data_IF_623795751845
#
_entry.id   IF_623795751845
#
_cell.length_a   1.000
_cell.length_b   1.000
_cell.length_c   1.000
_cell.angle_alpha   90.00
_cell.angle_beta   90.00
_cell.angle_gamma   90.00
#
_symmetry.space_group_name_H-M   'P 1'
#
loop_
_entity.id
_entity.type
_entity.pdbx_description
1 polymer ?
2 non-polymer ?
3 non-polymer ?
4 non-polymer ?
5 non-polymer ?
6 non-polymer ?
7 non-polymer ?
8 water ?
#
# COMPACT_ATOMS: atom_id res chain seq x y z
N UNK A 2 -2.75 -10.79 -12.70
CA UNK A 2 -3.41 -9.87 -13.62
C UNK A 2 -3.76 -8.56 -12.92
N UNK A 3 -4.00 -7.52 -13.71
CA UNK A 3 -4.34 -6.20 -13.18
C UNK A 3 -5.82 -5.94 -13.34
N UNK A 4 -6.41 -5.30 -12.34
CA UNK A 4 -7.81 -4.90 -12.35
C UNK A 4 -7.90 -3.47 -11.79
N UNK A 5 -9.02 -2.77 -11.99
CA UNK A 5 -9.13 -1.40 -11.46
C UNK A 5 -8.85 -1.34 -9.96
N UNK A 6 -8.24 -0.24 -9.54
CA UNK A 6 -7.77 -0.07 -8.18
C UNK A 6 -8.54 1.07 -7.51
N UNK A 7 -8.89 0.86 -6.24
CA UNK A 7 -9.55 1.89 -5.45
C UNK A 7 -8.52 2.90 -4.95
N UNK A 8 -8.94 4.01 -4.34
CA UNK A 8 -7.94 5.02 -3.95
C UNK A 8 -6.95 4.54 -2.90
N UNK A 9 -7.35 3.60 -2.04
CA UNK A 9 -6.41 3.06 -1.05
C UNK A 9 -5.33 2.22 -1.71
N UNK A 10 -5.71 1.39 -2.66
CA UNK A 10 -4.76 0.63 -3.46
C UNK A 10 -3.79 1.53 -4.23
N UNK A 11 -4.22 2.59 -4.84
CA UNK A 11 -3.26 3.43 -5.55
C UNK A 11 -2.36 4.13 -4.60
N UNK A 12 -2.90 4.62 -3.49
CA UNK A 12 -2.05 5.30 -2.52
C UNK A 12 -1.01 4.35 -1.92
N UNK A 13 -1.40 3.11 -1.66
CA UNK A 13 -0.44 2.13 -1.18
C UNK A 13 0.69 1.92 -2.18
N UNK A 14 0.34 1.74 -3.47
CA UNK A 14 1.36 1.48 -4.46
C UNK A 14 2.23 2.70 -4.73
N UNK A 15 1.63 3.89 -4.75
CA UNK A 15 2.41 5.11 -4.95
C UNK A 15 3.44 5.29 -3.85
N UNK A 16 3.02 5.11 -2.59
CA UNK A 16 3.94 5.29 -1.47
C UNK A 16 5.08 4.28 -1.52
N UNK A 17 4.78 3.04 -1.93
CA UNK A 17 5.83 2.03 -2.03
C UNK A 17 6.87 2.40 -3.07
N UNK A 18 6.44 2.93 -4.22
CA UNK A 18 7.40 3.37 -5.23
C UNK A 18 8.21 4.55 -4.73
N UNK A 19 7.57 5.49 -4.04
CA UNK A 19 8.28 6.65 -3.52
C UNK A 19 9.33 6.24 -2.49
N UNK A 20 8.99 5.30 -1.60
CA UNK A 20 9.95 4.82 -0.62
C UNK A 20 11.13 4.13 -1.30
N UNK A 21 10.87 3.36 -2.36
CA UNK A 21 11.92 2.58 -2.99
C UNK A 21 12.88 3.43 -3.82
N UNK A 22 12.51 4.67 -4.17
CA UNK A 22 13.27 5.45 -5.13
C UNK A 22 13.66 6.85 -4.68
N UNK A 23 13.06 7.41 -3.62
CA UNK A 23 13.34 8.80 -3.28
C UNK A 23 14.74 9.01 -2.71
N UNK A 24 15.33 7.98 -2.13
CA UNK A 24 16.72 8.07 -1.68
C UNK A 24 16.97 9.14 -0.62
N UNK A 25 16.06 9.26 0.35
CA UNK A 25 16.20 10.18 1.47
C UNK A 25 16.22 11.65 1.06
N UNK A 26 15.80 11.97 -0.16
CA UNK A 26 15.64 13.34 -0.61
C UNK A 26 14.15 13.69 -0.44
N UNK A 27 13.83 14.39 0.64
CA UNK A 27 12.44 14.65 0.98
C UNK A 27 11.82 15.73 0.11
N UNK A 28 12.62 16.70 -0.34
CA UNK A 28 12.11 17.67 -1.30
C UNK A 28 11.70 17.03 -2.60
N UNK A 29 12.48 16.06 -3.07
CA UNK A 29 12.08 15.29 -4.25
C UNK A 29 10.85 14.45 -3.97
N UNK A 30 10.77 13.89 -2.77
CA UNK A 30 9.56 13.15 -2.39
C UNK A 30 8.35 14.07 -2.36
N UNK A 31 8.54 15.31 -1.91
CA UNK A 31 7.44 16.27 -1.90
C UNK A 31 6.96 16.57 -3.32
N UNK A 32 7.89 16.64 -4.27
CA UNK A 32 7.52 16.89 -5.66
C UNK A 32 6.71 15.73 -6.23
N UNK A 33 7.08 14.50 -5.88
CA UNK A 33 6.37 13.33 -6.41
C UNK A 33 4.94 13.28 -5.89
N UNK A 34 4.73 13.60 -4.61
CA UNK A 34 3.37 13.60 -4.06
C UNK A 34 2.51 14.63 -4.78
N UNK A 35 3.09 15.78 -5.13
CA UNK A 35 2.39 16.79 -5.91
C UNK A 35 2.35 16.46 -7.40
N UNK A 36 2.91 15.32 -7.80
CA UNK A 36 2.96 14.91 -9.21
C UNK A 36 3.68 15.94 -10.07
N UNK A 37 4.75 16.52 -9.52
CA UNK A 37 5.63 17.41 -10.29
C UNK A 37 6.77 16.54 -10.84
N UNK A 38 6.44 15.75 -11.85
CA UNK A 38 7.38 14.82 -12.46
C UNK A 38 8.15 15.56 -13.55
N UNK A 39 9.44 15.76 -13.34
CA UNK A 39 10.28 16.51 -14.26
C UNK A 39 11.56 15.71 -14.51
N UNK A 40 11.74 15.27 -15.75
CA UNK A 40 13.02 14.71 -16.17
C UNK A 40 14.08 15.81 -16.11
N UNK A 41 15.00 15.67 -15.15
CA UNK A 41 15.94 16.73 -14.84
C UNK A 41 16.28 16.58 -13.36
N UNK A 42 15.34 16.00 -12.61
CA UNK A 42 15.61 15.47 -11.28
C UNK A 42 16.04 14.03 -11.44
N UNK A 43 17.23 13.71 -10.92
CA UNK A 43 17.89 12.44 -11.20
C UNK A 43 17.07 11.18 -11.04
N UNK A 44 16.47 10.99 -9.87
CA UNK A 44 15.82 9.72 -9.56
C UNK A 44 14.41 9.61 -10.14
N UNK A 45 13.89 10.66 -10.78
CA UNK A 45 12.48 10.65 -11.20
C UNK A 45 12.22 9.64 -12.31
N UNK A 46 13.22 9.34 -13.13
CA UNK A 46 12.99 8.47 -14.28
C UNK A 46 12.53 7.09 -13.86
N UNK A 47 13.27 6.43 -12.96
CA UNK A 47 12.89 5.09 -12.55
C UNK A 47 11.75 5.08 -11.54
N UNK A 48 11.43 6.22 -10.93
CA UNK A 48 10.24 6.29 -10.10
C UNK A 48 8.97 6.19 -10.95
N UNK A 49 8.95 6.90 -12.07
CA UNK A 49 7.80 6.85 -12.97
C UNK A 49 7.59 5.44 -13.49
N UNK A 50 8.68 4.73 -13.80
CA UNK A 50 8.57 3.35 -14.27
C UNK A 50 7.91 2.48 -13.21
N UNK A 51 8.38 2.58 -11.96
CA UNK A 51 7.73 1.88 -10.86
C UNK A 51 6.25 2.22 -10.80
N UNK A 52 5.92 3.51 -10.91
CA UNK A 52 4.54 3.96 -10.71
C UNK A 52 3.61 3.43 -11.80
N UNK A 53 4.03 3.51 -13.07
CA UNK A 53 3.14 3.11 -14.15
C UNK A 53 2.94 1.60 -14.19
N UNK A 54 3.97 0.83 -13.82
CA UNK A 54 3.79 -0.61 -13.73
C UNK A 54 2.89 -0.99 -12.56
N UNK A 55 3.10 -0.35 -11.40
CA UNK A 55 2.28 -0.66 -10.23
C UNK A 55 0.83 -0.26 -10.44
N UNK A 56 0.58 0.79 -11.22
CA UNK A 56 -0.79 1.23 -11.50
C UNK A 56 -1.38 0.56 -12.73
N UNK A 57 -0.68 -0.40 -13.33
CA UNK A 57 -1.22 -1.09 -14.48
C UNK A 57 -1.22 -0.30 -15.76
N UNK A 58 -0.47 0.80 -15.83
CA UNK A 58 -0.39 1.58 -17.06
C UNK A 58 0.61 1.00 -18.05
N UNK A 59 1.60 0.24 -17.58
CA UNK A 59 2.67 -0.27 -18.42
C UNK A 59 2.89 -1.73 -18.09
N UNK A 60 2.93 -2.57 -19.13
CA UNK A 60 3.05 -4.02 -18.94
C UNK A 60 4.11 -4.63 -19.85
N UNK A 61 3.73 -4.93 -21.10
CA UNK A 61 4.64 -5.60 -22.02
C UNK A 61 5.71 -4.65 -22.53
N UNK A 62 5.64 -4.26 -23.80
CA UNK A 62 6.62 -3.36 -24.38
C UNK A 62 6.20 -1.90 -24.30
N UNK A 63 4.89 -1.64 -24.27
CA UNK A 63 4.38 -0.27 -24.24
C UNK A 63 3.26 -0.20 -23.20
N UNK A 64 2.56 0.93 -23.18
CA UNK A 64 1.48 1.13 -22.23
C UNK A 64 0.27 0.27 -22.62
N UNK A 65 -0.70 0.22 -21.71
CA UNK A 65 -1.93 -0.56 -21.90
C UNK A 65 -3.12 0.39 -21.86
N UNK A 66 -3.54 0.90 -23.02
CA UNK A 66 -4.68 1.85 -23.03
C UNK A 66 -5.98 1.28 -22.49
N UNK A 67 -6.22 -0.02 -22.69
CA UNK A 67 -7.45 -0.63 -22.19
C UNK A 67 -7.44 -0.82 -20.67
N UNK A 68 -6.26 -0.86 -20.06
CA UNK A 68 -6.20 -0.82 -18.60
C UNK A 68 -6.56 0.57 -18.08
N UNK A 69 -5.99 1.62 -18.68
CA UNK A 69 -6.32 2.99 -18.30
C UNK A 69 -7.79 3.27 -18.55
N UNK A 70 -8.33 2.73 -19.65
CA UNK A 70 -9.76 2.87 -19.91
C UNK A 70 -10.58 2.14 -18.86
N UNK A 71 -10.13 0.96 -18.43
CA UNK A 71 -10.82 0.24 -17.38
C UNK A 71 -10.77 1.00 -16.07
N UNK A 72 -9.63 1.61 -15.74
CA UNK A 72 -9.53 2.40 -14.53
C UNK A 72 -10.43 3.62 -14.59
N UNK A 73 -10.51 4.28 -15.75
CA UNK A 73 -11.41 5.41 -15.89
C UNK A 73 -12.87 4.99 -15.74
N UNK A 74 -13.24 3.89 -16.40
CA UNK A 74 -14.63 3.45 -16.36
C UNK A 74 -15.06 3.04 -14.97
N UNK A 75 -14.14 2.54 -14.15
CA UNK A 75 -14.51 2.02 -12.84
C UNK A 75 -14.97 3.12 -11.89
N UNK A 76 -14.53 4.35 -12.11
CA UNK A 76 -14.85 5.45 -11.21
C UNK A 76 -15.25 6.72 -11.96
N UNK A 77 -15.93 6.57 -13.10
CA UNK A 77 -16.32 7.73 -13.88
C UNK A 77 -17.33 8.60 -13.14
N UNK A 78 -18.15 8.00 -12.28
CA UNK A 78 -19.11 8.79 -11.50
C UNK A 78 -18.44 9.64 -10.44
N UNK A 79 -17.13 9.47 -10.22
CA UNK A 79 -16.42 10.20 -9.18
C UNK A 79 -15.16 10.90 -9.64
N UNK A 80 -14.53 10.46 -10.73
CA UNK A 80 -13.24 11.04 -11.12
C UNK A 80 -13.37 12.45 -11.68
N UNK A 81 -14.57 12.86 -12.09
CA UNK A 81 -14.75 14.21 -12.59
C UNK A 81 -14.13 14.48 -13.95
N UNK A 82 -13.90 13.44 -14.73
CA UNK A 82 -13.28 13.55 -16.06
C UNK A 82 -14.32 13.14 -17.09
N UNK A 83 -14.43 13.94 -18.15
CA UNK A 83 -15.39 13.64 -19.22
C UNK A 83 -14.96 12.41 -20.00
N UNK A 84 -15.97 11.69 -20.53
CA UNK A 84 -15.70 10.51 -21.34
C UNK A 84 -14.77 10.82 -22.51
N UNK A 85 -14.86 12.04 -23.06
CA UNK A 85 -13.96 12.43 -24.14
C UNK A 85 -12.51 12.44 -23.67
N UNK A 86 -12.24 13.15 -22.57
CA UNK A 86 -10.87 13.23 -22.05
C UNK A 86 -10.39 11.87 -21.54
N UNK A 87 -11.29 11.05 -21.01
CA UNK A 87 -10.93 9.74 -20.51
C UNK A 87 -10.35 8.85 -21.59
N UNK A 88 -11.13 8.59 -22.64
CA UNK A 88 -10.62 7.80 -23.76
C UNK A 88 -9.46 8.49 -24.48
N UNK A 89 -9.35 9.81 -24.35
CA UNK A 89 -8.27 10.53 -25.02
C UNK A 89 -6.91 10.13 -24.46
N UNK A 90 -6.72 10.32 -23.15
CA UNK A 90 -5.41 10.05 -22.56
C UNK A 90 -5.07 8.56 -22.60
N UNK A 91 -6.10 7.69 -22.57
CA UNK A 91 -5.83 6.26 -22.71
C UNK A 91 -5.14 5.97 -24.04
N UNK A 92 -5.71 6.45 -25.15
CA UNK A 92 -5.06 6.29 -26.45
C UNK A 92 -3.82 7.16 -26.54
N UNK A 93 -3.86 8.36 -25.97
CA UNK A 93 -2.73 9.27 -26.04
C UNK A 93 -1.50 8.69 -25.34
N UNK A 94 -1.71 7.98 -24.23
CA UNK A 94 -0.60 7.31 -23.56
C UNK A 94 -0.16 6.06 -24.30
N UNK A 95 -1.09 5.37 -24.96
CA UNK A 95 -0.77 4.16 -25.69
C UNK A 95 -0.15 4.40 -27.04
N UNK A 96 0.29 5.63 -27.29
CA UNK A 96 1.04 6.00 -28.48
C UNK A 96 2.44 6.47 -28.10
N UNK A 97 3.00 5.85 -27.07
CA UNK A 97 4.28 6.25 -26.50
C UNK A 97 5.40 5.44 -27.15
N UNK A 98 6.63 5.92 -26.97
CA UNK A 98 7.81 5.17 -27.40
C UNK A 98 7.84 3.83 -26.70
N UNK A 99 8.34 3.80 -25.46
CA UNK A 99 8.45 2.57 -24.71
C UNK A 99 9.38 1.61 -25.43
N UNK A 100 8.82 0.57 -26.06
CA UNK A 100 9.60 -0.34 -26.89
C UNK A 100 10.62 -1.12 -26.07
N UNK A 101 11.73 -0.47 -25.71
CA UNK A 101 12.81 -1.16 -25.00
C UNK A 101 12.51 -1.34 -23.53
N UNK A 102 11.80 -0.39 -22.91
CA UNK A 102 11.46 -0.53 -21.51
C UNK A 102 12.50 0.00 -20.54
N UNK A 103 13.15 1.11 -20.88
CA UNK A 103 14.08 1.75 -19.96
C UNK A 103 13.35 2.81 -19.13
N UNK A 104 14.00 3.26 -18.07
CA UNK A 104 13.40 4.28 -17.21
C UNK A 104 13.19 5.58 -17.98
N UNK A 105 14.22 6.05 -18.68
CA UNK A 105 14.13 7.31 -19.40
C UNK A 105 13.17 7.23 -20.58
N UNK A 106 12.94 6.04 -21.14
CA UNK A 106 12.03 5.91 -22.27
C UNK A 106 10.58 6.06 -21.83
N UNK A 107 10.18 5.34 -20.78
CA UNK A 107 8.80 5.39 -20.33
C UNK A 107 8.50 6.70 -19.60
N UNK A 108 9.48 7.24 -18.87
CA UNK A 108 9.25 8.48 -18.13
C UNK A 108 9.10 9.67 -19.07
N UNK A 109 9.82 9.67 -20.19
CA UNK A 109 9.75 10.79 -21.13
C UNK A 109 8.35 10.96 -21.70
N UNK A 110 7.76 9.86 -22.18
CA UNK A 110 6.42 9.95 -22.73
C UNK A 110 5.36 10.16 -21.68
N UNK A 111 5.59 9.69 -20.45
CA UNK A 111 4.63 9.89 -19.39
C UNK A 111 4.62 11.34 -18.92
N UNK A 112 5.80 11.89 -18.63
CA UNK A 112 5.90 13.30 -18.26
C UNK A 112 5.33 14.19 -19.36
N UNK A 113 5.55 13.80 -20.62
CA UNK A 113 5.04 14.57 -21.76
C UNK A 113 3.53 14.59 -21.76
N UNK A 114 2.89 13.43 -21.56
CA UNK A 114 1.44 13.37 -21.56
C UNK A 114 0.87 14.02 -20.31
N UNK A 115 1.54 13.85 -19.16
CA UNK A 115 1.02 14.41 -17.92
C UNK A 115 0.97 15.92 -17.96
N UNK A 116 1.98 16.56 -18.54
CA UNK A 116 2.02 18.02 -18.60
C UNK A 116 1.00 18.58 -19.58
N UNK A 117 0.56 17.79 -20.57
CA UNK A 117 -0.45 18.23 -21.52
C UNK A 117 -1.86 18.09 -20.97
N UNK A 118 -2.06 17.34 -19.89
CA UNK A 118 -3.36 17.16 -19.25
C UNK A 118 -3.16 17.16 -17.74
N UNK A 119 -2.63 18.27 -17.21
CA UNK A 119 -2.22 18.34 -15.83
C UNK A 119 -3.40 18.06 -14.90
N UNK A 120 -3.20 17.14 -13.95
CA UNK A 120 -4.20 16.81 -12.97
C UNK A 120 -5.19 15.74 -13.37
N UNK A 121 -5.26 15.37 -14.66
CA UNK A 121 -6.26 14.40 -15.09
C UNK A 121 -5.88 12.99 -14.67
N UNK A 122 -4.59 12.65 -14.73
CA UNK A 122 -4.15 11.32 -14.32
C UNK A 122 -4.35 11.10 -12.82
N UNK A 123 -4.06 12.13 -12.03
CA UNK A 123 -4.31 12.03 -10.59
C UNK A 123 -5.79 11.79 -10.30
N UNK A 124 -6.67 12.34 -11.13
CA UNK A 124 -8.10 12.13 -10.92
C UNK A 124 -8.52 10.72 -11.34
N UNK A 125 -8.04 10.25 -12.49
CA UNK A 125 -8.42 8.92 -12.97
C UNK A 125 -7.91 7.85 -12.02
N UNK A 126 -6.71 8.03 -11.47
CA UNK A 126 -6.12 7.06 -10.56
C UNK A 126 -6.37 7.41 -9.09
N UNK A 127 -7.39 8.24 -8.82
CA UNK A 127 -7.94 8.42 -7.48
C UNK A 127 -6.92 8.94 -6.48
N UNK A 128 -5.92 9.66 -6.96
CA UNK A 128 -4.97 10.33 -6.08
C UNK A 128 -5.33 11.77 -5.80
N UNK A 129 -6.19 12.37 -6.63
CA UNK A 129 -6.70 13.71 -6.37
C UNK A 129 -7.47 13.71 -5.05
N UNK A 130 -7.21 14.72 -4.21
CA UNK A 130 -7.76 14.70 -2.85
C UNK A 130 -9.28 14.68 -2.85
N UNK A 131 -9.91 15.46 -3.73
CA UNK A 131 -11.37 15.51 -3.74
C UNK A 131 -11.99 14.22 -4.26
N UNK A 132 -11.41 13.64 -5.32
CA UNK A 132 -11.91 12.37 -5.84
C UNK A 132 -11.74 11.28 -4.79
N UNK A 133 -10.59 11.17 -4.20
CA UNK A 133 -10.26 10.16 -3.17
C UNK A 133 -11.22 10.25 -2.01
N UNK A 134 -11.37 11.44 -1.48
CA UNK A 134 -12.16 11.57 -0.26
C UNK A 134 -13.64 11.30 -0.50
N UNK A 135 -14.15 11.71 -1.67
CA UNK A 135 -15.55 11.42 -1.98
C UNK A 135 -15.78 9.92 -2.09
N UNK A 136 -14.85 9.20 -2.70
CA UNK A 136 -14.99 7.75 -2.82
C UNK A 136 -14.96 7.09 -1.44
N UNK A 137 -14.03 7.54 -0.58
CA UNK A 137 -13.98 7.01 0.79
C UNK A 137 -15.31 7.23 1.50
N UNK A 138 -15.88 8.43 1.40
CA UNK A 138 -17.12 8.73 2.11
C UNK A 138 -18.25 7.85 1.61
N UNK A 139 -18.29 7.57 0.31
CA UNK A 139 -19.36 6.76 -0.26
C UNK A 139 -19.10 5.27 -0.15
N UNK A 140 -17.89 4.86 0.22
CA UNK A 140 -17.51 3.45 0.26
C UNK A 140 -16.87 3.14 1.62
N UNK A 141 -17.69 2.93 2.64
CA UNK A 141 -17.12 2.66 3.98
C UNK A 141 -16.31 1.37 4.03
N UNK A 142 -16.46 0.48 3.06
CA UNK A 142 -15.74 -0.78 3.03
C UNK A 142 -14.28 -0.61 2.60
N UNK A 143 -13.90 0.56 2.12
CA UNK A 143 -12.50 0.85 1.79
C UNK A 143 -11.86 1.52 3.00
N UNK A 144 -10.68 1.06 3.39
CA UNK A 144 -9.96 1.69 4.50
C UNK A 144 -9.52 3.09 4.09
N UNK A 145 -10.03 4.15 4.72
CA UNK A 145 -9.61 5.50 4.33
C UNK A 145 -8.33 5.89 5.06
N UNK A 146 -7.78 7.06 4.78
CA UNK A 146 -6.62 7.49 5.56
C UNK A 146 -7.08 7.96 6.94
N UNK A 147 -6.18 7.90 7.90
CA UNK A 147 -6.46 8.31 9.26
C UNK A 147 -6.84 7.20 10.21
N UNK A 148 -7.06 5.99 9.71
CA UNK A 148 -7.34 4.82 10.55
C UNK A 148 -6.38 3.72 10.16
N UNK A 149 -5.85 3.00 11.15
CA UNK A 149 -4.91 1.95 10.86
C UNK A 149 -5.62 0.73 10.26
N UNK A 150 -4.84 -0.10 9.58
CA UNK A 150 -5.40 -1.30 8.96
C UNK A 150 -5.93 -2.26 10.02
N UNK A 151 -5.23 -2.35 11.16
CA UNK A 151 -5.66 -3.25 12.23
C UNK A 151 -6.94 -2.77 12.88
N UNK A 152 -7.06 -1.46 13.10
CA UNK A 152 -8.28 -0.91 13.68
C UNK A 152 -9.44 -1.00 12.69
N UNK A 153 -9.15 -0.73 11.40
CA UNK A 153 -10.18 -0.86 10.38
C UNK A 153 -10.72 -2.29 10.31
N UNK A 154 -9.82 -3.28 10.38
CA UNK A 154 -10.27 -4.67 10.38
C UNK A 154 -10.88 -5.06 11.71
N UNK A 155 -10.33 -4.56 12.82
CA UNK A 155 -10.82 -4.97 14.13
C UNK A 155 -12.25 -4.56 14.38
N UNK A 156 -12.64 -3.38 13.89
CA UNK A 156 -14.01 -2.92 14.08
C UNK A 156 -15.03 -3.78 13.36
N UNK A 157 -14.59 -4.58 12.39
CA UNK A 157 -15.53 -5.44 11.66
C UNK A 157 -15.84 -6.72 12.42
N UNK A 158 -14.90 -7.18 13.25
CA UNK A 158 -15.02 -8.49 13.88
C UNK A 158 -15.09 -8.48 15.39
N UNK A 159 -14.67 -7.41 16.06
CA UNK A 159 -14.61 -7.36 17.50
C UNK A 159 -15.39 -6.18 18.04
N UNK A 160 -16.01 -6.38 19.20
CA UNK A 160 -16.54 -5.27 19.97
C UNK A 160 -15.39 -4.62 20.73
N UNK A 161 -15.44 -3.29 20.81
CA UNK A 161 -14.43 -2.55 21.54
C UNK A 161 -14.34 -3.05 22.98
N UNK A 162 -13.13 -3.35 23.43
CA UNK A 162 -12.89 -3.75 24.79
C UNK A 162 -13.15 -5.20 25.12
N UNK A 163 -13.62 -6.00 24.16
CA UNK A 163 -13.87 -7.41 24.46
C UNK A 163 -12.55 -8.16 24.65
N UNK A 164 -12.59 -9.21 25.48
CA UNK A 164 -11.36 -9.84 25.95
C UNK A 164 -10.51 -10.37 24.81
N UNK A 165 -11.12 -11.01 23.83
CA UNK A 165 -10.34 -11.54 22.71
C UNK A 165 -9.66 -10.40 21.95
N UNK A 166 -10.36 -9.27 21.80
CA UNK A 166 -9.79 -8.14 21.08
C UNK A 166 -8.58 -7.58 21.80
N UNK A 167 -8.65 -7.42 23.12
CA UNK A 167 -7.52 -6.88 23.86
C UNK A 167 -6.35 -7.85 23.88
N UNK A 168 -6.59 -9.16 23.75
CA UNK A 168 -5.49 -10.10 23.57
C UNK A 168 -4.79 -9.87 22.25
N UNK A 169 -5.55 -9.57 21.19
CA UNK A 169 -4.94 -9.24 19.91
C UNK A 169 -4.06 -8.00 20.04
N UNK A 170 -4.56 -6.98 20.74
CA UNK A 170 -3.77 -5.77 20.97
C UNK A 170 -2.52 -6.07 21.78
N UNK A 171 -2.65 -6.92 22.80
CA UNK A 171 -1.57 -7.13 23.77
C UNK A 171 -0.50 -8.07 23.24
N UNK A 172 -0.90 -9.16 22.57
CA UNK A 172 0.04 -10.18 22.16
C UNK A 172 0.11 -10.40 20.66
N UNK A 173 -0.71 -9.70 19.87
CA UNK A 173 -0.68 -9.85 18.43
C UNK A 173 -1.24 -11.15 17.90
N UNK A 174 -1.91 -11.93 18.73
CA UNK A 174 -2.47 -13.20 18.30
C UNK A 174 -3.63 -13.55 19.23
N UNK A 175 -4.55 -14.35 18.70
CA UNK A 175 -5.69 -14.82 19.49
C UNK A 175 -6.11 -16.19 18.98
N UNK A 176 -6.50 -17.05 19.92
CA UNK A 176 -7.01 -18.38 19.59
C UNK A 176 -8.49 -18.38 19.26
N UNK A 177 -9.20 -17.28 19.52
CA UNK A 177 -10.64 -17.24 19.35
C UNK A 177 -11.00 -17.36 17.87
N UNK A 178 -12.23 -17.81 17.56
CA UNK A 178 -12.58 -18.08 16.15
C UNK A 178 -12.63 -16.85 15.27
N UNK A 179 -12.84 -15.65 15.82
CA UNK A 179 -12.91 -14.46 15.01
C UNK A 179 -11.55 -14.04 14.47
N UNK A 180 -10.45 -14.55 15.03
CA UNK A 180 -9.12 -14.16 14.58
C UNK A 180 -8.80 -14.68 13.20
N UNK A 181 -9.49 -15.72 12.73
CA UNK A 181 -9.28 -16.19 11.36
C UNK A 181 -9.71 -15.11 10.36
N UNK A 182 -10.87 -14.51 10.59
CA UNK A 182 -11.33 -13.44 9.72
C UNK A 182 -10.46 -12.19 9.89
N UNK A 183 -10.07 -11.88 11.13
CA UNK A 183 -9.32 -10.66 11.40
C UNK A 183 -7.93 -10.72 10.79
N UNK A 184 -7.22 -11.84 10.99
CA UNK A 184 -5.88 -11.97 10.43
C UNK A 184 -5.90 -12.09 8.92
N UNK A 185 -6.97 -12.63 8.35
CA UNK A 185 -7.12 -12.58 6.89
C UNK A 185 -7.22 -11.14 6.41
N UNK A 186 -8.01 -10.33 7.12
CA UNK A 186 -8.18 -8.93 6.73
C UNK A 186 -6.86 -8.17 6.86
N UNK A 187 -6.13 -8.38 7.96
CA UNK A 187 -4.93 -7.58 8.20
C UNK A 187 -3.74 -8.05 7.36
N UNK A 188 -3.57 -9.36 7.21
CA UNK A 188 -2.50 -9.88 6.37
C UNK A 188 -2.67 -9.43 4.92
N UNK A 189 -3.91 -9.41 4.43
CA UNK A 189 -4.16 -8.88 3.09
C UNK A 189 -3.99 -7.36 3.06
N UNK A 190 -4.44 -6.68 4.12
CA UNK A 190 -4.29 -5.22 4.16
C UNK A 190 -2.83 -4.79 4.21
N UNK A 191 -1.99 -5.55 4.91
CA UNK A 191 -0.56 -5.30 4.94
C UNK A 191 0.13 -5.73 3.64
N UNK A 192 -0.57 -6.40 2.74
CA UNK A 192 0.00 -6.98 1.53
C UNK A 192 0.99 -8.10 1.83
N UNK A 193 1.00 -8.62 3.07
CA UNK A 193 1.73 -9.86 3.33
C UNK A 193 1.13 -11.01 2.54
N UNK A 194 -0.18 -11.01 2.37
CA UNK A 194 -0.89 -11.91 1.47
C UNK A 194 -1.40 -11.08 0.31
N UNK A 195 -1.10 -11.54 -0.91
CA UNK A 195 -1.53 -10.81 -2.10
C UNK A 195 -3.01 -11.08 -2.37
N UNK A 196 -3.53 -10.40 -3.40
CA UNK A 196 -4.94 -10.58 -3.76
C UNK A 196 -5.25 -12.03 -4.11
N UNK A 197 -4.32 -12.71 -4.81
CA UNK A 197 -4.53 -14.09 -5.21
C UNK A 197 -4.43 -15.09 -4.06
N UNK A 198 -4.20 -14.64 -2.83
CA UNK A 198 -4.15 -15.52 -1.70
C UNK A 198 -2.78 -16.08 -1.37
N UNK A 199 -1.74 -15.69 -2.10
CA UNK A 199 -0.40 -16.20 -1.86
C UNK A 199 0.42 -15.21 -1.05
N UNK A 200 1.33 -15.75 -0.24
CA UNK A 200 2.18 -14.91 0.61
C UNK A 200 3.21 -14.18 -0.24
N UNK A 201 3.52 -12.95 0.16
CA UNK A 201 4.55 -12.13 -0.49
C UNK A 201 5.71 -12.01 0.50
N UNK A 202 6.70 -12.82 0.35
CA UNK A 202 7.88 -12.83 1.19
C UNK A 202 8.54 -11.46 1.23
N UNK A 203 8.72 -10.81 0.12
CA UNK A 203 9.37 -9.49 0.12
C UNK A 203 8.59 -8.48 0.94
N UNK A 204 7.26 -8.59 0.96
CA UNK A 204 6.46 -7.63 1.72
C UNK A 204 6.69 -7.80 3.22
N UNK A 205 6.85 -9.04 3.67
CA UNK A 205 7.15 -9.28 5.09
C UNK A 205 8.51 -8.69 5.44
N UNK A 206 9.51 -8.91 4.57
CA UNK A 206 10.85 -8.40 4.84
C UNK A 206 10.89 -6.88 4.89
N UNK A 207 10.02 -6.22 4.12
CA UNK A 207 9.95 -4.76 4.21
C UNK A 207 9.62 -4.31 5.62
N UNK A 208 8.72 -5.02 6.29
CA UNK A 208 8.38 -4.67 7.66
C UNK A 208 9.55 -4.83 8.62
N UNK A 209 10.37 -5.85 8.41
CA UNK A 209 11.55 -6.06 9.26
C UNK A 209 12.59 -4.98 9.03
N UNK A 210 12.87 -4.66 7.76
CA UNK A 210 13.86 -3.64 7.47
C UNK A 210 13.39 -2.26 7.91
N UNK A 211 12.08 -2.03 7.96
CA UNK A 211 11.56 -0.73 8.41
C UNK A 211 11.92 -0.46 9.87
N UNK A 212 11.98 -1.49 10.70
CA UNK A 212 12.39 -1.34 12.09
C UNK A 212 13.89 -1.60 12.29
N UNK A 213 14.68 -1.54 11.21
CA UNK A 213 16.13 -1.64 11.27
C UNK A 213 16.63 -3.03 11.67
N UNK A 214 15.83 -4.06 11.43
CA UNK A 214 16.28 -5.43 11.59
C UNK A 214 16.94 -5.89 10.30
N UNK A 215 17.90 -6.80 10.41
CA UNK A 215 18.64 -7.20 9.21
C UNK A 215 19.00 -8.68 9.10
N UNK A 216 19.07 -9.46 10.17
CA UNK A 216 19.57 -10.80 9.97
C UNK A 216 18.54 -11.90 9.80
N UNK A 217 17.27 -11.55 9.61
CA UNK A 217 16.18 -12.50 9.78
C UNK A 217 15.52 -12.95 8.47
N UNK A 218 16.10 -12.62 7.32
CA UNK A 218 15.46 -12.93 6.04
C UNK A 218 15.26 -14.43 5.87
N UNK A 219 16.34 -15.21 5.97
CA UNK A 219 16.28 -16.66 5.82
C UNK A 219 15.49 -17.32 6.95
N UNK A 220 15.24 -16.58 8.04
CA UNK A 220 14.33 -17.07 9.07
C UNK A 220 12.88 -16.98 8.59
N UNK A 221 12.45 -15.90 8.03
CA UNK A 221 11.10 -15.75 7.48
C UNK A 221 10.86 -16.77 6.38
N UNK A 222 11.82 -17.00 5.53
CA UNK A 222 11.66 -17.93 4.39
C UNK A 222 11.41 -19.35 4.87
N UNK A 223 12.02 -19.76 5.92
CA UNK A 223 11.85 -21.10 6.52
C UNK A 223 10.49 -21.18 7.18
N UNK A 224 10.07 -20.17 7.88
CA UNK A 224 8.74 -20.20 8.50
C UNK A 224 7.66 -20.42 7.45
N UNK A 225 7.76 -19.70 6.32
CA UNK A 225 6.76 -19.86 5.27
C UNK A 225 6.86 -21.23 4.61
N UNK A 226 8.08 -21.71 4.40
CA UNK A 226 8.28 -22.96 3.67
C UNK A 226 7.75 -24.16 4.46
N UNK A 227 7.92 -24.14 5.78
CA UNK A 227 7.53 -25.25 6.63
C UNK A 227 6.11 -25.12 7.18
N UNK A 228 5.38 -24.08 6.78
CA UNK A 228 4.07 -23.82 7.36
C UNK A 228 3.04 -24.77 6.78
N UNK A 229 2.25 -25.40 7.64
CA UNK A 229 1.14 -26.25 7.24
C UNK A 229 -0.13 -25.42 7.34
N UNK A 230 -0.59 -24.91 6.21
CA UNK A 230 -1.71 -23.98 6.17
C UNK A 230 -2.87 -24.59 5.40
N UNK A 231 -4.07 -24.50 5.97
CA UNK A 231 -5.29 -24.93 5.31
C UNK A 231 -5.99 -23.71 4.73
N UNK A 232 -6.58 -23.87 3.54
CA UNK A 232 -7.17 -22.73 2.84
C UNK A 232 -8.32 -22.09 3.61
N UNK A 233 -8.96 -22.81 4.53
CA UNK A 233 -10.00 -22.20 5.35
C UNK A 233 -9.43 -21.14 6.28
N UNK A 234 -8.18 -21.31 6.72
CA UNK A 234 -7.53 -20.40 7.65
C UNK A 234 -6.13 -20.06 7.18
N UNK A 235 -5.99 -19.76 5.88
CA UNK A 235 -4.67 -19.67 5.27
C UNK A 235 -3.85 -18.53 5.85
N UNK A 236 -4.40 -17.31 5.86
CA UNK A 236 -3.66 -16.17 6.38
C UNK A 236 -3.31 -16.36 7.85
N UNK A 237 -4.28 -16.82 8.64
CA UNK A 237 -4.03 -17.04 10.06
C UNK A 237 -2.86 -17.99 10.28
N UNK A 238 -2.80 -19.08 9.50
CA UNK A 238 -1.75 -20.08 9.71
C UNK A 238 -0.37 -19.53 9.34
N UNK A 239 -0.28 -18.84 8.21
CA UNK A 239 1.00 -18.24 7.84
C UNK A 239 1.38 -17.12 8.81
N UNK A 240 0.40 -16.32 9.22
CA UNK A 240 0.61 -15.31 10.26
C UNK A 240 1.22 -15.93 11.51
N UNK A 241 0.65 -17.03 11.97
CA UNK A 241 1.19 -17.69 13.17
C UNK A 241 2.56 -18.29 12.90
N UNK A 242 2.81 -18.78 11.67
CA UNK A 242 4.11 -19.31 11.34
C UNK A 242 5.19 -18.23 11.41
N UNK A 243 4.89 -17.04 10.89
CA UNK A 243 5.83 -15.92 10.99
C UNK A 243 5.99 -15.49 12.45
N UNK A 244 4.88 -15.43 13.18
CA UNK A 244 4.92 -15.10 14.61
C UNK A 244 5.86 -16.03 15.37
N UNK A 245 5.74 -17.34 15.15
CA UNK A 245 6.56 -18.30 15.87
C UNK A 245 8.02 -18.23 15.44
N UNK A 246 8.26 -18.00 14.14
CA UNK A 246 9.63 -17.93 13.66
C UNK A 246 10.38 -16.74 14.21
N UNK A 247 9.75 -15.56 14.19
CA UNK A 247 10.41 -14.35 14.68
C UNK A 247 10.31 -14.22 16.19
N UNK A 248 9.33 -14.84 16.82
CA UNK A 248 9.07 -14.61 18.23
C UNK A 248 8.18 -13.40 18.46
N UNK A 249 7.47 -13.37 19.59
CA UNK A 249 6.49 -12.32 19.81
C UNK A 249 7.13 -10.93 19.82
N UNK A 250 8.28 -10.79 20.48
CA UNK A 250 8.86 -9.47 20.66
C UNK A 250 9.20 -8.81 19.32
N UNK A 251 9.91 -9.53 18.46
CA UNK A 251 10.25 -8.96 17.16
C UNK A 251 9.02 -8.82 16.28
N UNK A 252 8.14 -9.80 16.30
CA UNK A 252 6.94 -9.76 15.46
C UNK A 252 6.11 -8.52 15.78
N UNK A 253 5.87 -8.26 17.07
CA UNK A 253 5.06 -7.11 17.46
C UNK A 253 5.77 -5.80 17.17
N UNK A 254 7.09 -5.76 17.32
CA UNK A 254 7.85 -4.57 16.93
C UNK A 254 7.64 -4.25 15.46
N UNK A 255 7.63 -5.28 14.61
CA UNK A 255 7.35 -5.08 13.18
C UNK A 255 5.91 -4.61 12.97
N UNK A 256 4.97 -5.32 13.59
CA UNK A 256 3.55 -5.03 13.36
C UNK A 256 3.15 -3.66 13.89
N UNK A 257 3.67 -3.27 15.07
CA UNK A 257 3.33 -1.97 15.62
C UNK A 257 3.73 -0.85 14.66
N UNK A 258 4.91 -0.96 14.05
CA UNK A 258 5.36 0.09 13.14
C UNK A 258 4.56 0.06 11.84
N UNK A 259 4.26 -1.13 11.32
CA UNK A 259 3.33 -1.23 10.19
C UNK A 259 2.02 -0.53 10.51
N UNK A 260 1.47 -0.79 11.71
CA UNK A 260 0.19 -0.20 12.08
C UNK A 260 0.26 1.32 12.07
N UNK A 261 1.30 1.89 12.69
CA UNK A 261 1.43 3.34 12.75
C UNK A 261 1.51 3.93 11.33
N UNK A 262 2.28 3.28 10.46
CA UNK A 262 2.44 3.79 9.10
C UNK A 262 1.18 3.63 8.26
N UNK A 263 0.31 2.68 8.60
CA UNK A 263 -0.88 2.39 7.79
C UNK A 263 -1.93 3.47 7.89
N UNK A 264 -1.84 4.38 8.87
CA UNK A 264 -2.81 5.48 8.94
C UNK A 264 -2.59 6.49 7.83
N UNK A 265 -1.35 6.62 7.35
CA UNK A 265 -1.03 7.52 6.26
C UNK A 265 0.22 6.96 5.59
N UNK A 266 0.06 6.41 4.38
CA UNK A 266 1.13 5.66 3.73
C UNK A 266 2.36 6.52 3.41
N UNK A 267 2.22 7.85 3.42
CA UNK A 267 3.35 8.75 3.17
C UNK A 267 4.17 9.02 4.44
N UNK A 268 3.92 8.26 5.52
CA UNK A 268 4.51 8.56 6.82
C UNK A 268 6.02 8.67 6.75
N UNK A 269 6.69 7.66 6.20
CA UNK A 269 8.15 7.67 6.17
C UNK A 269 8.73 8.66 5.18
N UNK A 270 7.92 9.28 4.32
CA UNK A 270 8.41 10.22 3.33
C UNK A 270 8.45 11.65 3.83
N UNK A 271 7.88 11.93 4.97
CA UNK A 271 8.12 13.23 5.58
C UNK A 271 9.31 13.07 6.47
N UNK A 272 10.05 14.13 6.65
CA UNK A 272 11.36 14.03 7.26
C UNK A 272 11.28 13.78 8.77
N UNK A 273 10.30 14.39 9.44
CA UNK A 273 10.21 14.28 10.90
C UNK A 273 9.80 12.90 11.35
N UNK A 274 9.13 12.13 10.50
CA UNK A 274 8.70 10.77 10.82
C UNK A 274 9.37 9.74 9.92
N UNK A 275 10.54 10.09 9.38
CA UNK A 275 11.23 9.22 8.43
C UNK A 275 12.06 8.14 9.10
N UNK A 276 12.39 8.31 10.37
CA UNK A 276 13.27 7.38 11.09
C UNK A 276 12.48 6.64 12.15
N UNK A 277 12.76 5.35 12.31
CA UNK A 277 12.12 4.57 13.35
C UNK A 277 12.61 5.03 14.71
N UNK A 278 11.68 5.29 15.62
CA UNK A 278 11.99 5.78 16.96
C UNK A 278 11.28 4.86 17.95
N UNK A 279 12.01 3.90 18.51
CA UNK A 279 11.40 2.93 19.42
C UNK A 279 10.85 3.61 20.67
N UNK A 280 11.48 4.69 21.12
CA UNK A 280 10.97 5.41 22.28
C UNK A 280 9.62 6.05 21.99
N UNK A 281 9.48 6.66 20.80
CA UNK A 281 8.21 7.27 20.44
C UNK A 281 7.12 6.23 20.20
N UNK A 282 7.50 4.99 19.87
CA UNK A 282 6.50 3.97 19.53
C UNK A 282 5.68 3.55 20.75
N UNK A 283 6.24 3.67 21.96
CA UNK A 283 5.52 3.24 23.15
C UNK A 283 4.20 4.00 23.32
N UNK A 284 4.24 5.33 23.18
CA UNK A 284 3.02 6.10 23.38
C UNK A 284 2.07 5.94 22.19
N UNK A 285 2.59 5.61 21.01
CA UNK A 285 1.71 5.36 19.88
C UNK A 285 0.95 4.05 20.05
N UNK A 286 1.63 3.01 20.52
CA UNK A 286 0.96 1.74 20.80
C UNK A 286 -0.07 1.91 21.91
N UNK A 287 0.27 2.72 22.93
CA UNK A 287 -0.70 2.99 23.99
C UNK A 287 -1.93 3.69 23.47
N UNK A 288 -1.76 4.68 22.58
CA UNK A 288 -2.91 5.40 22.06
C UNK A 288 -3.79 4.49 21.21
N UNK A 289 -3.18 3.54 20.49
CA UNK A 289 -3.96 2.60 19.69
C UNK A 289 -4.70 1.61 20.58
N UNK A 290 -4.09 1.20 21.69
CA UNK A 290 -4.82 0.40 22.68
C UNK A 290 -6.05 1.14 23.19
N UNK A 291 -5.87 2.42 23.52
CA UNK A 291 -6.98 3.22 24.04
C UNK A 291 -8.08 3.38 23.00
N UNK A 292 -7.69 3.57 21.74
CA UNK A 292 -8.65 3.67 20.64
C UNK A 292 -9.53 2.43 20.56
N UNK A 293 -8.94 1.25 20.82
CA UNK A 293 -9.70 0.01 20.83
C UNK A 293 -10.38 -0.26 22.17
N UNK A 294 -10.27 0.68 23.12
CA UNK A 294 -10.82 0.50 24.47
C UNK A 294 -10.17 -0.69 25.18
N UNK A 295 -8.87 -0.84 25.00
CA UNK A 295 -8.12 -1.94 25.61
C UNK A 295 -7.00 -1.42 26.51
X LIG B 1 -3.87 15.49 1.31
X LIG B 1 -5.07 16.11 1.61
X LIG B 1 -2.75 16.34 1.37
X LIG B 1 -3.92 14.84 0.11
X LIG B 1 -2.26 14.55 3.54
X LIG B 1 -2.43 15.15 4.90
X LIG B 1 -1.17 15.16 2.89
X LIG B 1 -3.52 14.70 2.65
X LIG B 1 -2.21 13.06 3.27
X LIG B 1 -2.19 12.52 1.97
X LIG B 1 -1.61 11.12 1.96
X LIG B 1 -2.59 10.14 2.23
X LIG B 1 -1.15 10.58 0.62
X LIG B 1 0.15 10.96 0.31
X LIG B 1 -1.32 9.07 0.71
X LIG B 1 -0.13 8.45 0.94
X LIG B 1 -2.10 8.90 1.97
X LIG B 1 -3.23 8.01 1.89
X LIG B 1 -4.21 8.13 1.03
X LIG B 1 -5.12 7.26 1.17
X LIG B 1 -4.72 6.49 2.19
X LIG B 1 -5.26 5.38 2.83
X LIG B 1 -6.36 4.81 2.52
X LIG B 1 -4.58 4.85 3.83
X LIG B 1 -3.44 5.38 4.15
X LIG B 1 -2.86 6.41 3.65
X LIG B 1 -3.53 6.94 2.65
X LIG C 1 -6.03 -5.36 -1.13
X LIG C 1 -5.64 -4.59 -2.22
X LIG C 1 -6.58 -4.36 -0.08
X LIG C 1 -7.82 -3.83 -0.46
X LIG C 1 -6.65 -5.20 1.23
X LIG C 1 -6.76 -4.28 2.28
X LIG D 1 -2.96 14.52 -3.37
X LIG D 1 -2.61 14.50 -2.00
X LIG D 1 -2.87 15.88 -4.01
X LIG D 1 -1.60 15.98 -4.60
X LIG D 1 -3.88 16.08 -5.11
X LIG D 1 -4.97 16.90 -4.74
X LIG E 1 5.23 -2.15 22.48
X LIG E 1 4.99 -1.01 23.28
X LIG E 1 4.27 -3.31 22.65
X LIG E 1 3.65 -3.56 21.42
X LIG E 1 4.94 -4.57 23.14
X LIG E 1 4.25 -5.74 22.75
X LIG F 1 9.22 17.10 8.48
X LIG F 1 9.53 18.35 9.09
X LIG F 1 7.74 16.92 8.26
X LIG F 1 7.30 17.21 6.94
X LIG F 1 6.88 17.49 9.36
X LIG F 1 6.34 18.75 9.00
X LIG G 1 -8.34 9.04 15.67
X LIG G 1 -8.05 10.41 15.56
X LIG G 1 -6.90 10.70 14.82
X LIG G 1 -5.68 10.05 15.46
X LIG G 1 -9.60 7.49 17.01
X LIG G 1 -9.55 8.84 16.58
X LIG H 1 -13.17 -17.18 6.96
X LIG H 1 -13.29 -17.91 8.15
X LIG H 1 -14.27 -17.45 9.06
X LIG H 1 -13.94 -17.93 10.34
X LIG H 1 -11.52 -15.73 5.92
X LIG H 1 -11.74 -16.81 6.73
X LIG I 1 12.76 4.96 -27.50
X LIG I 1 14.04 4.69 -27.04
X LIG I 1 11.98 3.72 -27.68
X LIG I 1 11.14 3.84 -28.82
X LIG I 1 10.07 2.91 -28.73
X LIG I 1 9.52 2.68 -30.04
X LIG I 1 8.22 3.12 -30.08
X LIG J 1 4.63 -3.98 -0.35
X LIG J 1 4.52 -4.03 1.07
X LIG J 1 4.09 -5.26 -0.97
X LIG J 1 3.25 -4.97 -2.10
X LIG K 1 -13.33 15.95 -9.15
X LIG K 1 -12.67 16.80 -8.25
X LIG K 1 -14.57 15.80 -8.49
X LIG K 1 -15.43 14.92 -8.95
X LIG L 1 2.56 -11.35 24.96
X LIG M 1 22.27 -16.28 3.68
#
# INVERSE_FOLDING_TARGET
DEWSPMDPEEVAFEEAKCMEDHFGNDFGLAEKWMKWSLAESDGKTACYVKCLVEALGMYDKQAFQPNNIKQQYEAYKSDNGVDQTKGDAIANELGKIDAKDGKCESIAKGFIQVNNANKGVLEKIYLLDSSVRDAIYKKNPQIKPKGISIFRFCGKQFYQDGEAAYCNVRKHGFSDDPKFIKHSNCTTRGMRWMKKNGEMDESAILRGLHAVNENGKDDVVKKSLQNCKAKDESKARDYYKCIYDGLGEQLFMKVLDYIEVRSENYSYRLREATSKYDANAMRSKVKALDSEAKC
ADP PB O1B O2B O3B PA O1A O2A O3A O5' C5' C4' O4' C3' O3' C2' O2' C1' N9 C8 N7 C5 C6 N6 N1 C2 N3 C4
GOL C1 O1 C2 O2 C3 O3
GOL C1 O1 C2 O2 C3 O3
GOL C1 O1 C2 O2 C3 O3
GOL C1 O1 C2 O2 C3 O3
ETX C2 O2 C3 C4 O1 C1
ETX C2 O2 C3 C4 O1 C1
PEG C1 O1 C2 O2 C3 C4 O4
EDO C1 O1 C2 O2
EDO C1 O1 C2 O2
ZN ZN
ZN ZN
#
